data_IF_393922151119
#
_entry.id   IF_393922151119
#
_cell.length_a   1.000
_cell.length_b   1.000
_cell.length_c   1.000
_cell.angle_alpha   90.00
_cell.angle_beta   90.00
_cell.angle_gamma   90.00
#
_symmetry.space_group_name_H-M   'P 1'
#
loop_
_entity.id
_entity.type
_entity.pdbx_description
1 polymer ?
#
# COMPACT_ATOMS: atom_id res chain seq x y z
N UNK A 1 35.38 32.13 -32.47
CA UNK A 1 34.24 32.34 -31.26
C UNK A 1 34.57 30.89 -30.69
N UNK A 2 34.62 30.95 -29.10
CA UNK A 2 34.96 29.94 -28.51
C UNK A 2 33.76 28.94 -28.51
N UNK A 3 33.66 27.48 -29.04
CA UNK A 3 32.23 26.55 -29.00
C UNK A 3 32.79 25.57 -27.49
N UNK A 4 32.20 25.70 -26.30
CA UNK A 4 32.73 24.84 -24.87
C UNK A 4 31.20 24.29 -25.10
N UNK A 5 32.10 22.53 -25.51
CA UNK A 5 31.14 21.55 -25.51
C UNK A 5 30.99 21.06 -23.82
N UNK A 6 29.51 21.22 -23.39
CA UNK A 6 29.28 20.80 -22.15
C UNK A 6 28.74 19.42 -22.81
N UNK A 7 29.18 18.59 -21.77
CA UNK A 7 28.58 17.25 -21.39
C UNK A 7 27.98 17.44 -20.34
N UNK A 8 26.65 16.43 -21.21
CA UNK A 8 25.77 16.05 -20.57
C UNK A 8 25.64 14.68 -20.11
N UNK A 9 25.94 14.40 -18.96
CA UNK A 9 25.80 12.95 -18.42
C UNK A 9 24.64 12.78 -18.00
N UNK A 10 23.96 11.15 -18.64
CA UNK A 10 22.70 11.07 -19.04
C UNK A 10 22.69 10.44 -17.34
N UNK A 11 22.16 10.91 -16.04
CA UNK A 11 21.68 9.77 -15.09
C UNK A 11 20.92 9.38 -15.16
N UNK A 12 20.65 8.35 -15.60
CA UNK A 12 19.98 7.19 -15.79
C UNK A 12 19.33 7.07 -14.28
N UNK A 13 18.12 7.56 -13.83
CA UNK A 13 17.33 7.27 -12.68
C UNK A 13 17.13 6.08 -12.33
N UNK A 14 18.00 5.28 -11.04
CA UNK A 14 17.21 4.24 -10.63
C UNK A 14 15.80 4.36 -10.21
N UNK A 15 15.19 3.98 -11.12
CA UNK A 15 13.62 3.63 -10.45
C UNK A 15 13.55 3.99 -8.96
N UNK A 16 12.99 4.71 -8.26
CA UNK A 16 12.56 4.52 -7.18
C UNK A 16 11.95 3.45 -7.05
N UNK A 17 12.25 2.03 -6.25
CA UNK A 17 10.93 1.35 -5.80
C UNK A 17 9.86 1.90 -5.45
N UNK A 18 8.85 2.71 -5.67
CA UNK A 18 7.60 2.93 -5.49
C UNK A 18 7.31 2.27 -4.23
N UNK A 19 7.49 2.80 -2.92
CA UNK A 19 7.38 1.87 -2.10
C UNK A 19 5.36 1.80 -1.85
N UNK A 20 5.60 0.64 -1.16
CA UNK A 20 4.16 0.26 -1.23
C UNK A 20 3.29 0.86 -0.73
N UNK A 21 2.10 1.28 -1.27
CA UNK A 21 0.49 1.64 -0.65
C UNK A 21 -0.39 0.81 -0.26
N UNK A 22 -0.63 0.52 1.10
CA UNK A 22 -1.78 -0.07 1.75
C UNK A 22 -3.07 0.85 1.85
N UNK A 23 -4.14 0.11 1.75
CA UNK A 23 -5.73 0.43 2.19
C UNK A 23 -5.68 -0.49 2.99
N UNK A 24 -6.67 -0.49 3.82
CA UNK A 24 -7.35 -1.41 4.76
C UNK A 24 -8.86 -0.87 5.41
N UNK A 25 -9.68 -1.90 5.63
CA UNK A 25 -11.54 -2.11 5.79
C UNK A 25 -11.15 -2.09 7.11
N UNK A 26 -12.19 -1.88 7.52
CA UNK A 26 -11.87 -2.14 9.34
C UNK A 26 -13.35 -3.26 9.68
N UNK A 27 -13.20 -3.49 10.43
CA UNK A 27 -14.13 -4.10 10.78
C UNK A 27 -16.02 -3.58 10.72
N UNK A 28 -15.40 -2.38 11.40
CA UNK A 28 -17.05 -0.90 10.90
C UNK A 28 -17.54 -0.59 10.07
N UNK A 29 -16.51 -1.04 8.93
CA UNK A 29 -16.75 -0.26 7.33
C UNK A 29 -15.76 0.63 7.45
N UNK A 30 -14.87 1.35 8.32
CA UNK A 30 -14.10 2.33 8.03
C UNK A 30 -12.73 1.89 6.95
N UNK A 31 -12.96 2.66 5.68
CA UNK A 31 -11.95 2.52 5.05
C UNK A 31 -10.49 3.50 5.15
N UNK A 32 -9.09 2.64 5.48
CA UNK A 32 -8.16 4.12 5.35
C UNK A 32 -7.01 3.66 4.96
N UNK A 33 -6.94 4.60 4.19
CA UNK A 33 -5.75 5.16 2.73
C UNK A 33 -4.61 5.44 3.11
N UNK A 34 -3.43 5.15 2.33
CA UNK A 34 -1.70 5.72 2.08
C UNK A 34 -1.73 5.55 3.45
N UNK A 35 -1.32 4.06 3.51
CA UNK A 35 -0.88 3.48 4.34
C UNK A 35 0.77 2.76 4.32
N UNK A 36 1.50 2.97 4.91
CA UNK A 36 2.98 1.79 4.78
C UNK A 36 2.72 0.88 5.96
N UNK A 37 2.64 -0.20 5.30
CA UNK A 37 2.45 -1.77 6.61
C UNK A 37 3.95 -1.57 6.96
N UNK A 38 4.42 -1.25 8.49
CA UNK A 38 5.42 -1.33 8.95
C UNK A 38 6.09 -2.59 9.82
N UNK A 39 4.63 -3.30 10.36
CA UNK A 39 5.19 -4.11 11.21
C UNK A 39 4.15 -5.15 11.60
N UNK A 40 4.20 -6.19 12.68
CA UNK A 40 2.99 -6.53 13.03
C UNK A 40 4.06 -7.59 14.73
N UNK A 41 2.75 -7.02 15.80
CA UNK A 41 3.36 -7.07 17.31
C UNK A 41 2.28 -7.39 17.48
N UNK A 42 2.74 -8.63 17.88
CA UNK A 42 1.72 -9.91 18.18
C UNK A 42 0.36 -9.53 17.60
N UNK A 43 -0.70 -9.38 18.27
CA UNK A 43 -1.59 -9.74 17.26
C UNK A 43 -2.61 -8.29 16.85
N UNK A 44 -1.59 -7.09 16.50
CA UNK A 44 -1.81 -5.66 16.51
C UNK A 44 -0.30 -5.49 15.06
N UNK A 45 -1.43 -5.02 14.14
CA UNK A 45 -0.67 -4.40 12.87
C UNK A 45 -0.77 -3.27 12.69
N UNK A 46 0.65 -2.64 12.37
CA UNK A 46 1.48 -1.43 12.71
C UNK A 46 1.62 -0.64 10.92
N UNK A 47 0.89 0.41 11.41
CA UNK A 47 1.01 1.28 9.79
C UNK A 47 1.66 2.30 10.43
N UNK A 48 2.21 3.02 8.95
CA UNK A 48 2.77 4.13 9.25
C UNK A 48 2.06 4.88 8.33
N UNK A 49 1.61 6.09 8.54
CA UNK A 49 0.66 7.09 7.95
C UNK A 49 0.86 8.53 8.20
N UNK A 50 1.23 9.26 6.67
CA UNK A 50 2.13 10.60 7.50
C UNK A 50 3.15 10.45 8.21
N UNK A 51 3.45 11.40 9.03
CA UNK A 51 4.56 11.07 10.04
C UNK A 51 4.19 10.50 11.77
N UNK A 52 2.44 9.51 11.29
CA UNK A 52 2.06 8.98 12.59
C UNK A 52 2.02 7.65 12.05
N UNK A 53 2.02 6.77 13.19
CA UNK A 53 1.85 5.75 13.60
C UNK A 53 0.39 5.25 13.93
N UNK A 54 0.33 4.12 12.81
CA UNK A 54 -1.27 3.48 13.32
C UNK A 54 -1.25 2.04 13.96
N UNK A 55 -2.48 1.78 14.66
CA UNK A 55 -2.21 0.45 15.31
C UNK A 55 -3.22 0.10 15.04
N UNK A 56 -3.55 -1.17 14.87
CA UNK A 56 -4.63 -1.99 14.87
C UNK A 56 -4.88 -2.91 15.47
N UNK A 57 -5.40 -3.90 16.38
CA UNK A 57 -5.94 -5.11 16.64
C UNK A 57 -6.08 -6.16 15.20
N UNK A 58 -5.61 -7.08 15.08
CA UNK A 58 -5.80 -8.28 13.56
C UNK A 58 -7.66 -8.22 13.51
N UNK A 59 -8.29 -8.83 14.52
CA UNK A 59 -9.71 -9.00 14.64
C UNK A 59 -9.97 -8.01 13.83
N UNK A 60 -9.62 -6.39 13.93
CA UNK A 60 -10.76 -5.14 13.74
C UNK A 60 -10.10 -4.79 12.34
N UNK A 61 -8.73 -5.58 11.90
CA UNK A 61 -8.99 -5.46 10.44
C UNK A 61 -9.62 -6.36 9.33
N UNK A 62 -10.34 -6.13 8.22
CA UNK A 62 -11.08 -7.16 7.69
C UNK A 62 -10.54 -7.57 6.02
N UNK A 63 -9.82 -6.59 5.66
CA UNK A 63 -9.21 -6.72 4.47
C UNK A 63 -8.26 -5.62 4.28
N UNK A 64 -6.92 -6.25 3.92
CA UNK A 64 -6.07 -5.56 3.56
C UNK A 64 -5.54 -5.37 1.80
N UNK A 65 -5.44 -4.34 1.07
CA UNK A 65 -5.61 -4.29 -0.19
C UNK A 65 -3.93 -3.60 -0.23
N UNK A 66 -3.22 -4.00 -0.92
CA UNK A 66 -1.55 -3.18 -1.86
C UNK A 66 -2.66 -2.81 -2.86
N UNK A 67 -2.43 -0.92 -3.08
CA UNK A 67 -2.92 -0.18 -3.89
C UNK A 67 -1.49 -0.18 -5.16
N UNK A 68 -1.56 -0.80 -6.77
CA UNK A 68 -0.74 -0.57 -7.31
C UNK A 68 -1.04 0.28 -7.98
N UNK A 69 0.04 1.35 -8.12
CA UNK A 69 -0.14 2.22 -9.00
C UNK A 69 -0.83 2.20 -10.34
N UNK A 70 -1.98 1.93 -10.54
CA UNK A 70 -2.49 2.48 -11.95
C UNK A 70 -2.96 3.80 -11.63
N UNK A 71 -2.77 5.12 -13.05
CA UNK A 71 -3.04 6.21 -12.53
C UNK A 71 -4.18 6.56 -11.43
N UNK A 72 -3.78 7.16 -10.80
CA UNK A 72 -4.83 8.17 -9.96
C UNK A 72 -5.88 8.95 -10.91
N UNK A 73 -7.01 8.65 -11.65
CA UNK A 73 -7.88 9.52 -12.34
C UNK A 73 -8.95 9.56 -11.12
N UNK A 74 -8.93 11.16 -10.23
CA UNK A 74 -10.05 11.69 -9.40
C UNK A 74 -10.79 12.20 -10.50
N UNK A 75 -11.85 11.39 -11.16
CA UNK A 75 -12.92 12.19 -11.84
C UNK A 75 -14.06 13.14 -10.66
N UNK A 76 -14.64 13.96 -11.60
CA UNK A 76 -15.32 15.00 -10.96
C UNK A 76 -16.15 14.23 -10.17
N UNK A 77 -16.98 14.78 -8.58
CA UNK A 77 -18.35 14.22 -7.69
C UNK A 77 -19.40 15.08 -8.57
N UNK A 78 -19.80 14.04 -9.40
CA UNK A 78 -20.97 14.99 -9.82
C UNK A 78 -22.49 14.04 -8.63
N UNK A 79 -23.40 14.84 -8.11
CA UNK A 79 -24.64 14.85 -7.11
C UNK A 79 -25.26 13.43 -7.77
N UNK A 80 -25.05 12.65 -6.45
CA UNK A 80 -25.93 11.13 -6.56
C UNK A 80 -24.83 10.42 -6.41
N UNK A 81 -23.95 10.20 -5.30
CA UNK A 81 -22.41 9.44 -4.85
C UNK A 81 -23.22 7.76 -4.98
N UNK A 82 -23.02 7.24 -6.21
CA UNK A 82 -22.63 5.92 -5.99
C UNK A 82 -21.02 5.85 -5.72
N UNK A 83 -20.22 5.46 -4.53
CA UNK A 83 -19.38 5.29 -4.16
C UNK A 83 -18.04 4.86 -5.59
N UNK A 84 -17.83 5.86 -6.19
CA UNK A 84 -16.72 5.76 -7.46
C UNK A 84 -15.36 6.10 -7.41
N UNK A 85 -15.22 6.56 -6.23
CA UNK A 85 -13.88 7.16 -5.64
C UNK A 85 -12.49 6.21 -5.19
N UNK A 86 -12.75 4.98 -5.55
CA UNK A 86 -11.88 3.80 -5.58
C UNK A 86 -11.32 3.74 -6.39
N UNK A 87 -10.39 3.71 -6.86
CA UNK A 87 -8.59 3.19 -7.92
C UNK A 87 -9.11 1.96 -7.95
N UNK A 88 -10.07 1.48 -8.87
CA UNK A 88 -10.46 -0.07 -9.05
C UNK A 88 -9.00 -0.47 -9.86
N UNK A 89 -8.27 -0.64 -9.60
CA UNK A 89 -7.03 -0.79 -9.68
C UNK A 89 -7.21 -2.92 -9.66
N UNK A 90 -7.53 -2.72 -11.63
CA UNK A 90 -7.81 -4.19 -11.93
C UNK A 90 -6.47 -5.36 -11.71
N UNK A 91 -5.22 -4.72 -11.00
CA UNK A 91 -4.02 -5.40 -10.54
C UNK A 91 -3.89 -5.59 -9.26
N UNK A 92 -4.60 -4.80 -7.94
CA UNK A 92 -4.31 -5.04 -6.91
C UNK A 92 -5.08 -6.07 -5.93
N UNK A 93 -3.44 -6.74 -4.78
CA UNK A 93 -3.43 -7.17 -4.43
C UNK A 93 -4.43 -7.15 -3.26
N UNK A 94 -5.69 -8.19 -2.92
CA UNK A 94 -6.41 -7.98 -1.74
C UNK A 94 -6.20 -9.42 -0.95
N UNK A 95 -5.94 -9.22 0.16
CA UNK A 95 -6.02 -10.21 1.42
C UNK A 95 -7.19 -10.05 2.38
N UNK A 96 -8.57 -11.10 1.93
CA UNK A 96 -9.41 -10.64 2.93
C UNK A 96 -9.57 -11.44 3.94
N UNK A 97 -8.72 -10.59 5.10
CA UNK A 97 -9.05 -11.35 6.32
C UNK A 97 -10.25 -11.71 7.50
N UNK A 98 -11.11 -11.60 6.90
CA UNK A 98 -12.45 -12.23 7.85
C UNK A 98 -12.87 -13.49 7.57
N UNK A 99 -12.01 -14.10 6.56
CA UNK A 99 -12.18 -15.58 6.28
C UNK A 99 -11.12 -16.49 6.84
N UNK A 100 -10.13 -15.49 7.97
CA UNK A 100 -8.94 -16.10 8.48
C UNK A 100 -9.78 -16.24 9.72
N UNK A 101 -9.02 -17.20 10.61
CA UNK A 101 -8.99 -17.13 12.19
C UNK A 101 -7.59 -16.25 12.70
N UNK A 102 -7.32 -16.28 13.99
CA UNK A 102 -6.61 -14.99 14.31
C UNK A 102 -4.88 -15.59 14.23
N UNK A 103 -4.68 -16.58 14.00
CA UNK A 103 -3.32 -17.93 14.05
C UNK A 103 -3.06 -17.56 12.39
N UNK A 104 -4.12 -17.57 11.47
CA UNK A 104 -3.86 -17.54 9.86
C UNK A 104 -3.87 -15.54 9.56
N UNK A 105 -4.67 -14.91 10.29
CA UNK A 105 -3.92 -13.62 9.98
C UNK A 105 -3.31 -12.90 10.23
N UNK A 106 -2.13 -13.71 11.25
CA UNK A 106 -1.00 -13.46 11.74
C UNK A 106 0.09 -14.11 10.78
N UNK A 107 -0.07 -15.14 10.23
CA UNK A 107 0.41 -15.99 9.15
C UNK A 107 0.84 -15.04 8.02
N UNK A 108 -0.24 -14.52 6.97
CA UNK A 108 -0.35 -13.90 6.19
C UNK A 108 0.28 -12.66 6.00
N UNK A 109 -0.11 -11.87 7.17
CA UNK A 109 0.71 -10.11 7.49
C UNK A 109 2.28 -10.51 7.84
N UNK A 110 2.71 -11.72 8.32
CA UNK A 110 4.30 -12.23 8.48
C UNK A 110 4.94 -12.41 7.29
N UNK A 111 4.10 -12.98 6.43
CA UNK A 111 4.23 -13.77 5.42
C UNK A 111 5.11 -12.09 4.42
N UNK A 112 3.43 -11.82 4.21
CA UNK A 112 3.73 -10.17 3.91
C UNK A 112 4.24 -9.55 4.10
N UNK A 113 5.11 -9.06 4.94
CA UNK A 113 6.32 -8.81 5.82
C UNK A 113 7.73 -9.25 5.13
N UNK A 114 7.66 -10.36 5.24
CA UNK A 114 8.86 -11.24 4.85
C UNK A 114 8.75 -11.15 3.54
N UNK A 115 8.38 -11.40 2.53
CA UNK A 115 8.61 -10.97 1.10
C UNK A 115 9.18 -9.82 0.76
N UNK A 116 8.42 -8.39 1.41
CA UNK A 116 9.00 -7.73 1.15
C UNK A 116 10.29 -6.73 1.61
N UNK A 117 10.52 -7.73 2.79
CA UNK A 117 12.08 -7.28 3.41
C UNK A 117 13.63 -8.38 2.53
N UNK A 118 12.76 -9.62 1.44
CA UNK A 118 13.80 -10.13 0.87
C UNK A 118 14.18 -9.05 -0.61
N UNK A 119 15.56 -9.01 -0.54
CA UNK A 119 15.61 -8.56 -1.82
C UNK A 119 15.21 -9.55 -3.15
N UNK A 120 15.12 -8.95 -4.18
CA UNK A 120 14.45 -9.33 -5.80
C UNK A 120 15.38 -10.89 -6.28
N UNK A 121 14.92 -12.02 -6.31
CA UNK A 121 15.95 -12.35 -6.95
C UNK A 121 16.94 -11.83 -8.08
N UNK A 122 18.23 -12.40 -7.86
CA UNK A 122 19.52 -12.12 -9.13
C UNK A 122 18.72 -12.49 -10.44
#
# INVERSE_FOLDING_TARGET
MRALLLAALALVGAGQATEDVWQITLRDGTIVWDLRLDSLRRDTIVFRQNKKTMRYPLLRVDEMRLVRAGKREVGPVTDGARYDGAANGTSDLVYQLTLLDLPERRRVVEQILRTRTAPPPR
#
